data_IF_715022009855
#
_entry.id   IF_715022009855
#
_cell.length_a   1.000
_cell.length_b   1.000
_cell.length_c   1.000
_cell.angle_alpha   90.00
_cell.angle_beta   90.00
_cell.angle_gamma   90.00
#
_symmetry.space_group_name_H-M   'P 1'
#
loop_
_entity.id
_entity.type
_entity.pdbx_description
1 polymer ?
#
# COMPACT_ATOMS: atom_id res chain seq x y z
N UNK A 1 4.77 -15.55 -49.05
CA UNK A 1 4.98 -14.35 -48.63
C UNK A 1 5.00 -14.45 -46.66
N UNK A 2 3.37 -14.49 -46.22
CA UNK A 2 3.66 -13.82 -44.89
C UNK A 2 3.91 -15.37 -43.97
N UNK A 3 3.46 -16.42 -43.95
CA UNK A 3 4.03 -17.33 -43.10
C UNK A 3 5.09 -17.84 -43.20
N UNK A 4 5.87 -17.19 -44.15
CA UNK A 4 7.58 -17.76 -44.22
C UNK A 4 8.08 -16.39 -43.08
N UNK A 5 7.59 -15.03 -43.51
CA UNK A 5 7.86 -13.95 -42.73
C UNK A 5 7.67 -14.26 -41.10
N UNK A 6 6.59 -14.76 -40.56
CA UNK A 6 6.28 -15.08 -39.41
C UNK A 6 6.89 -16.28 -38.45
N UNK A 7 7.79 -17.26 -39.67
CA UNK A 7 8.31 -18.29 -39.37
C UNK A 7 9.62 -17.60 -39.33
N UNK A 8 10.57 -16.81 -39.59
CA UNK A 8 11.50 -16.53 -39.73
C UNK A 8 11.68 -15.40 -38.35
N UNK A 9 10.72 -14.78 -38.23
CA UNK A 9 10.41 -14.00 -37.02
C UNK A 9 10.04 -14.72 -35.38
N UNK A 10 9.93 -16.25 -35.58
CA UNK A 10 10.27 -17.44 -34.68
C UNK A 10 11.05 -17.55 -34.57
N UNK A 11 12.26 -17.80 -35.53
CA UNK A 11 13.56 -18.02 -35.48
C UNK A 11 14.49 -17.31 -34.76
N UNK A 12 14.31 -15.99 -35.38
CA UNK A 12 15.54 -14.93 -34.94
C UNK A 12 14.50 -14.23 -33.48
N UNK A 13 13.30 -14.16 -32.99
CA UNK A 13 12.44 -13.47 -32.62
C UNK A 13 12.25 -13.81 -31.18
N UNK A 14 12.45 -15.04 -30.28
CA UNK A 14 12.48 -14.58 -28.55
C UNK A 14 13.72 -14.37 -28.39
N UNK A 15 14.11 -12.96 -27.92
CA UNK A 15 14.77 -13.06 -26.49
C UNK A 15 14.45 -13.41 -25.26
N UNK A 16 15.66 -13.97 -24.60
CA UNK A 16 15.24 -14.38 -23.45
C UNK A 16 14.28 -13.57 -22.68
N UNK A 17 13.00 -14.14 -21.69
CA UNK A 17 12.43 -14.13 -21.12
C UNK A 17 12.58 -12.37 -19.91
N UNK A 18 12.29 -11.59 -20.09
CA UNK A 18 12.81 -10.52 -19.39
C UNK A 18 11.72 -10.38 -18.02
N UNK A 19 11.71 -9.81 -16.98
CA UNK A 19 11.03 -10.17 -15.53
C UNK A 19 11.73 -8.62 -14.76
N UNK A 20 11.55 -7.27 -15.23
CA UNK A 20 11.78 -6.57 -14.54
C UNK A 20 11.31 -6.55 -12.84
N UNK A 21 12.26 -6.28 -12.07
CA UNK A 21 11.89 -6.24 -11.02
C UNK A 21 11.68 -4.69 -10.18
N UNK A 22 11.00 -4.31 -9.27
CA UNK A 22 10.27 -3.02 -9.03
C UNK A 22 10.49 -3.58 -7.47
N UNK A 23 11.11 -2.65 -6.37
CA UNK A 23 11.73 -2.48 -4.94
C UNK A 23 10.49 -1.69 -4.41
N UNK A 24 9.94 -1.82 -3.19
CA UNK A 24 8.78 -1.24 -2.80
C UNK A 24 9.90 -1.55 -1.36
N UNK A 25 10.57 -0.33 -1.04
CA UNK A 25 11.13 -0.70 0.69
C UNK A 25 10.70 0.60 0.99
N UNK A 26 9.81 0.70 2.94
CA UNK A 26 10.54 1.33 3.71
C UNK A 26 8.98 2.14 3.65
N UNK A 27 9.10 3.12 4.33
CA UNK A 27 7.27 3.52 4.82
C UNK A 27 6.61 4.67 3.46
N UNK A 28 5.35 3.78 3.16
CA UNK A 28 4.44 4.79 1.84
C UNK A 28 4.17 6.14 2.70
N UNK A 29 4.51 6.77 1.81
CA UNK A 29 4.30 8.55 2.29
C UNK A 29 4.72 9.56 1.75
N UNK A 30 4.00 10.63 1.46
CA UNK A 30 4.93 12.40 1.04
C UNK A 30 5.56 12.97 1.72
N UNK A 31 6.37 13.69 1.40
CA UNK A 31 7.24 14.69 2.41
C UNK A 31 8.69 13.88 2.77
N UNK A 32 9.13 14.92 2.94
CA UNK A 32 10.93 14.85 3.08
C UNK A 32 11.23 14.59 4.31
N UNK A 33 12.13 13.55 4.65
CA UNK A 33 12.92 13.01 5.90
C UNK A 33 14.36 13.38 5.48
N UNK A 34 15.12 13.31 6.02
CA UNK A 34 16.56 13.09 6.05
C UNK A 34 16.50 11.62 5.75
N UNK A 35 16.77 10.61 5.15
CA UNK A 35 16.96 9.41 5.10
C UNK A 35 16.13 8.45 3.76
N UNK A 36 16.53 7.43 3.61
CA UNK A 36 15.76 6.70 2.48
C UNK A 36 14.78 6.80 1.79
N UNK A 37 14.69 7.13 0.77
CA UNK A 37 13.51 7.49 -0.22
C UNK A 37 11.55 6.95 0.19
N UNK A 38 11.25 7.62 0.44
CA UNK A 38 9.48 7.06 0.60
C UNK A 38 8.72 6.75 -0.26
N UNK A 39 8.03 5.09 -0.06
CA UNK A 39 7.63 4.78 -1.03
C UNK A 39 6.33 6.14 -1.08
N UNK A 40 6.60 6.48 -2.86
CA UNK A 40 4.95 7.05 -3.03
C UNK A 40 4.71 7.02 -4.30
N UNK A 41 3.85 7.36 -5.22
CA UNK A 41 3.49 7.41 -6.66
C UNK A 41 4.35 7.93 -7.51
N UNK A 42 4.61 9.49 -7.22
CA UNK A 42 5.55 10.04 -7.74
C UNK A 42 7.06 9.56 -8.13
N UNK A 43 7.80 9.25 -7.43
CA UNK A 43 8.71 8.48 -6.88
C UNK A 43 9.10 6.97 -7.68
N UNK A 44 8.15 6.55 -7.77
CA UNK A 44 7.72 5.60 -8.13
C UNK A 44 7.75 5.28 -9.88
N UNK A 45 6.98 6.49 -10.75
CA UNK A 45 6.19 6.34 -11.67
C UNK A 45 7.47 6.18 -12.80
N UNK A 46 8.67 6.95 -12.60
CA UNK A 46 9.53 6.38 -13.61
C UNK A 46 9.94 4.76 -13.89
N UNK A 47 9.70 4.51 -12.75
CA UNK A 47 10.24 2.76 -12.61
C UNK A 47 9.52 1.99 -13.11
N UNK A 48 7.95 2.27 -12.64
CA UNK A 48 7.05 1.74 -12.87
C UNK A 48 6.56 1.30 -14.40
N UNK A 49 6.87 2.89 -15.00
CA UNK A 49 6.50 3.05 -16.34
C UNK A 49 7.61 2.22 -17.03
N UNK A 50 9.02 2.35 -16.48
CA UNK A 50 9.98 1.57 -17.54
C UNK A 50 9.59 0.28 -17.40
N UNK A 51 9.46 -0.60 -16.14
CA UNK A 51 9.05 -2.02 -15.67
C UNK A 51 8.17 -2.32 -16.92
N UNK A 52 6.97 -1.93 -17.57
CA UNK A 52 6.01 -2.13 -18.42
C UNK A 52 6.27 -1.35 -19.95
N UNK A 53 6.92 -0.27 -20.11
CA UNK A 53 7.41 -0.29 -21.44
C UNK A 53 8.51 -0.35 -22.53
N UNK A 54 9.77 -0.76 -21.65
CA UNK A 54 10.99 -0.97 -22.42
C UNK A 54 11.38 -2.47 -22.70
N UNK A 55 10.59 -3.54 -22.14
CA UNK A 55 11.01 -4.39 -22.29
C UNK A 55 10.12 -5.65 -22.90
N UNK A 56 9.15 -4.92 -23.03
CA UNK A 56 7.81 -6.34 -23.35
C UNK A 56 8.31 -7.99 -22.67
N UNK A 57 7.88 -7.27 -21.38
CA UNK A 57 8.22 -8.08 -19.93
C UNK A 57 6.58 -9.43 -20.14
N UNK A 58 7.18 -10.06 -19.90
CA UNK A 58 6.65 -11.87 -19.67
C UNK A 58 6.44 -11.49 -18.22
N UNK A 59 6.22 -11.42 -17.33
CA UNK A 59 6.25 -10.74 -16.05
C UNK A 59 6.91 -9.69 -15.40
N UNK A 60 5.95 -9.29 -14.56
CA UNK A 60 6.45 -8.21 -13.78
C UNK A 60 6.74 -8.74 -11.73
N UNK A 61 8.30 -8.71 -11.33
CA UNK A 61 8.45 -8.63 -10.14
C UNK A 61 8.23 -7.60 -9.23
N UNK A 62 7.37 -7.57 -8.25
CA UNK A 62 7.56 -7.07 -7.30
C UNK A 62 7.74 -6.95 -5.99
N UNK A 63 9.07 -6.54 -5.40
CA UNK A 63 9.25 -7.27 -4.29
C UNK A 63 9.27 -5.79 -2.99
N UNK A 64 8.69 -6.41 -1.88
CA UNK A 64 7.79 -5.94 -1.04
C UNK A 64 8.40 -5.94 0.59
N UNK A 65 9.00 -4.89 1.05
CA UNK A 65 9.81 -4.71 2.45
C UNK A 65 9.12 -3.01 3.01
N UNK A 66 7.90 -3.13 3.53
CA UNK A 66 6.82 -2.02 3.95
C UNK A 66 6.33 -2.45 5.30
N UNK A 67 6.22 -1.91 6.12
CA UNK A 67 4.97 -1.75 7.22
C UNK A 67 3.53 -0.71 6.93
N UNK A 68 4.17 -0.49 5.56
CA UNK A 68 2.61 0.35 5.70
C UNK A 68 3.05 1.94 5.58
N UNK A 69 1.67 2.72 5.63
CA UNK A 69 1.57 4.23 5.44
C UNK A 69 0.68 4.90 5.34
N UNK A 70 0.63 5.71 4.36
CA UNK A 70 -0.49 6.35 3.64
C UNK A 70 -1.28 5.56 2.85
N UNK A 71 -2.14 5.26 3.00
CA UNK A 71 -3.45 4.63 2.25
C UNK A 71 -3.77 5.28 1.06
N UNK A 72 -3.75 6.83 0.64
CA UNK A 72 -3.80 7.37 -0.41
C UNK A 72 -2.80 7.21 -1.45
N UNK A 73 -1.52 7.00 -1.05
CA UNK A 73 -0.33 6.37 -1.67
C UNK A 73 0.20 4.98 -2.08
N UNK A 74 -0.71 3.98 -1.55
CA UNK A 74 -1.04 2.82 -0.83
C UNK A 74 -1.91 2.62 -2.59
N UNK A 75 -3.28 3.40 -2.70
CA UNK A 75 -3.91 3.05 -3.45
C UNK A 75 -3.47 4.02 -5.00
N UNK A 76 -2.81 4.74 -5.13
CA UNK A 76 -2.21 5.24 -5.99
C UNK A 76 -1.32 4.35 -7.23
N UNK A 77 -0.35 4.10 -6.14
CA UNK A 77 0.86 3.09 -7.00
C UNK A 77 0.10 1.65 -7.12
N UNK A 78 -0.99 1.09 -6.48
CA UNK A 78 -2.17 -0.33 -7.03
C UNK A 78 -2.82 0.21 -8.15
N UNK A 79 -3.82 1.32 -8.20
CA UNK A 79 -4.26 1.44 -9.47
C UNK A 79 -3.07 1.40 -10.72
N UNK A 80 -1.79 2.12 -10.41
CA UNK A 80 -1.00 2.79 -11.75
C UNK A 80 -0.34 1.56 -12.08
N UNK A 81 -0.09 0.36 -11.33
CA UNK A 81 0.82 -0.83 -11.72
C UNK A 81 -0.28 -2.01 -12.55
N UNK A 82 -1.73 -1.90 -11.32
CA UNK A 82 -2.89 -2.77 -12.62
C UNK A 82 -3.06 -2.20 -13.28
N UNK A 83 -3.51 -0.61 -13.41
CA UNK A 83 -3.63 -0.17 -15.22
C UNK A 83 -2.84 -0.94 -15.81
N UNK A 84 -1.40 -1.01 -15.46
CA UNK A 84 -0.66 -1.20 -16.98
C UNK A 84 -0.10 -2.55 -17.01
N UNK A 85 -0.65 -3.40 -16.15
CA UNK A 85 -0.42 -4.74 -15.99
C UNK A 85 -1.55 -5.33 -16.59
N UNK A 86 -2.81 -4.83 -16.68
CA UNK A 86 -3.90 -5.57 -17.53
C UNK A 86 -4.41 -4.76 -19.01
N UNK A 87 -3.96 -3.19 -18.90
CA UNK A 87 -3.51 -3.01 -20.21
C UNK A 87 -2.38 -3.82 -21.48
N UNK A 88 -1.29 -3.90 -20.56
CA UNK A 88 -0.53 -5.19 -21.33
C UNK A 88 -0.67 -6.40 -21.43
N UNK A 89 -1.48 -7.12 -20.55
CA UNK A 89 -1.39 -8.30 -20.51
C UNK A 89 -0.43 -8.72 -19.50
N UNK A 90 0.06 -8.14 -18.77
CA UNK A 90 1.61 -8.38 -18.05
C UNK A 90 0.96 -9.29 -16.85
N UNK A 91 1.06 -10.51 -16.11
CA UNK A 91 1.19 -11.10 -15.23
C UNK A 91 2.64 -10.30 -13.87
N UNK A 92 1.60 -9.91 -12.49
CA UNK A 92 2.66 -9.42 -11.80
C UNK A 92 2.68 -10.16 -10.53
N UNK A 93 3.94 -10.72 -10.12
CA UNK A 93 4.47 -11.40 -8.97
C UNK A 93 5.24 -10.56 -7.79
N UNK A 94 4.31 -10.99 -6.51
CA UNK A 94 4.64 -9.93 -5.72
C UNK A 94 5.27 -10.56 -4.49
N UNK A 95 6.67 -10.34 -3.84
CA UNK A 95 7.40 -11.04 -2.88
C UNK A 95 7.13 -10.52 -2.17
N UNK A 96 7.34 -10.90 -1.11
CA UNK A 96 7.50 -10.44 0.08
C UNK A 96 8.38 -10.77 0.87
N UNK A 97 9.29 -9.91 1.59
CA UNK A 97 10.87 -10.06 2.77
C UNK A 97 10.13 -9.99 4.10
N UNK A 98 10.64 -8.99 4.35
CA UNK A 98 10.30 -9.20 6.34
C UNK A 98 9.49 -8.57 6.56
N UNK A 99 8.81 -7.09 5.90
CA UNK A 99 6.95 -7.23 6.04
C UNK A 99 6.17 -6.83 5.25
N UNK A 100 5.17 -7.01 4.91
CA UNK A 100 4.04 -6.40 4.04
C UNK A 100 2.81 -6.44 5.42
N UNK A 101 2.85 -5.21 5.65
CA UNK A 101 1.63 -4.80 6.75
C UNK A 101 1.38 -3.84 6.46
N UNK A 102 -0.53 -3.57 6.64
CA UNK A 102 -0.87 -2.28 6.23
C UNK A 102 -1.31 -1.83 5.04
N UNK A 103 -0.81 -0.67 4.85
CA UNK A 103 -0.43 -0.24 3.25
C UNK A 103 0.43 -0.86 2.37
N UNK A 104 1.22 -1.64 3.09
CA UNK A 104 2.32 -2.74 2.63
C UNK A 104 1.50 -3.94 1.66
N UNK A 105 0.19 -4.31 2.59
CA UNK A 105 -0.52 -5.34 2.25
C UNK A 105 -1.28 -4.84 1.18
N UNK A 106 -1.78 -3.62 1.29
CA UNK A 106 -2.13 -3.33 0.11
C UNK A 106 -1.98 -3.10 -1.32
N UNK A 107 -0.28 -2.98 -0.95
CA UNK A 107 0.58 -3.01 -2.37
C UNK A 107 1.05 -4.49 -2.86
N UNK A 108 0.54 -5.42 -1.68
CA UNK A 108 0.93 -6.79 -2.40
C UNK A 108 -0.33 -6.92 -2.87
N UNK A 109 -1.32 -6.70 -3.06
CA UNK A 109 -2.95 -6.83 -3.48
C UNK A 109 -2.80 -6.53 -4.80
N UNK A 110 -1.07 -6.08 -5.49
CA UNK A 110 -1.23 -5.49 -6.68
C UNK A 110 -0.59 -6.47 -7.55
N UNK A 111 -0.44 -7.69 -6.66
CA UNK A 111 0.11 -9.30 -7.36
C UNK A 111 -0.96 -9.85 -7.91
N UNK A 112 -0.83 -10.77 -9.02
CA UNK A 112 -1.76 -11.74 -9.13
C UNK A 112 -1.74 -12.99 -8.50
N UNK A 113 -0.34 -13.63 -7.69
CA UNK A 113 0.15 -14.10 -7.06
C UNK A 113 1.14 -13.46 -6.00
N UNK A 114 1.28 -13.90 -4.71
CA UNK A 114 1.75 -13.32 -3.51
C UNK A 114 2.92 -14.40 -2.45
N UNK A 115 3.83 -14.30 -2.98
CA UNK A 115 4.62 -15.01 -1.94
C UNK A 115 5.41 -14.17 -0.88
N UNK A 116 5.87 -15.32 0.32
CA UNK A 116 6.13 -14.46 1.52
C UNK A 116 7.30 -15.92 1.99
N UNK A 117 7.83 -15.13 2.69
CA UNK A 117 9.23 -15.88 3.94
C UNK A 117 7.88 -16.49 4.98
N UNK A 118 8.05 -17.87 5.38
CA UNK A 118 7.31 -18.47 6.31
C UNK A 118 7.55 -17.67 7.52
N UNK A 119 8.67 -16.50 7.88
CA UNK A 119 8.89 -15.66 8.63
C UNK A 119 8.19 -14.13 8.28
N UNK A 120 8.25 -13.90 7.10
CA UNK A 120 8.22 -12.64 7.22
C UNK A 120 6.19 -12.16 7.58
N UNK A 121 6.07 -10.79 8.02
CA UNK A 121 5.11 -10.40 8.78
C UNK A 121 4.21 -9.78 7.77
N UNK A 122 3.08 -9.84 7.72
CA UNK A 122 1.94 -10.19 6.98
C UNK A 122 0.38 -9.69 7.23
N UNK A 123 -0.02 -9.02 6.59
CA UNK A 123 -1.63 -8.41 7.06
C UNK A 123 -1.48 -6.82 8.32
N UNK A 124 -2.03 -7.02 8.91
CA UNK A 124 -2.15 -5.30 9.00
C UNK A 124 -3.27 -4.63 8.70
N UNK A 125 -4.47 -5.43 8.00
CA UNK A 125 -5.58 -4.74 7.40
C UNK A 125 -6.68 -3.78 7.96
N UNK A 126 -6.33 -2.82 8.38
CA UNK A 126 -6.73 -2.14 9.90
C UNK A 126 -6.12 -0.52 9.25
N UNK A 127 -6.99 0.00 10.01
CA UNK A 127 -7.04 1.76 10.08
C UNK A 127 -6.52 2.12 11.48
N UNK A 128 -5.05 3.04 11.73
CA UNK A 128 -4.87 3.57 12.95
C UNK A 128 -4.81 5.29 13.20
N UNK A 129 -5.22 5.65 13.80
CA UNK A 129 -5.07 7.37 13.78
C UNK A 129 -4.81 7.39 15.49
N UNK A 130 -3.17 7.76 15.52
CA UNK A 130 -2.65 8.02 17.23
C UNK A 130 -2.27 9.37 17.07
N UNK A 131 -2.51 10.11 18.81
CA UNK A 131 -2.18 11.31 18.92
C UNK A 131 -1.62 11.42 20.36
N UNK A 132 -1.60 12.34 20.88
CA UNK A 132 -1.22 12.20 22.25
C UNK A 132 -1.81 13.92 22.96
N UNK A 133 -2.67 13.81 24.24
CA UNK A 133 -3.19 15.34 24.25
C UNK A 133 -2.36 15.84 25.42
N UNK A 134 -2.35 16.89 25.58
CA UNK A 134 -1.31 17.76 25.94
C UNK A 134 -2.25 18.93 27.03
N UNK A 135 -3.47 18.69 26.98
CA UNK A 135 -3.95 19.89 27.84
C UNK A 135 -3.38 20.08 28.91
N UNK A 136 -3.56 18.90 29.98
CA UNK A 136 -2.87 19.44 31.24
C UNK A 136 -1.11 19.54 31.69
N UNK A 137 -0.58 19.31 30.54
CA UNK A 137 0.69 19.76 30.43
C UNK A 137 1.24 20.97 30.16
N UNK A 138 0.34 21.52 29.04
CA UNK A 138 0.33 23.46 29.49
C UNK A 138 0.02 23.89 30.31
N UNK A 139 -0.85 23.43 30.74
CA UNK A 139 -1.55 24.20 31.64
C UNK A 139 -0.77 24.09 33.02
N UNK A 140 0.43 23.16 32.93
CA UNK A 140 1.38 22.71 34.56
C UNK A 140 2.04 23.75 34.35
N UNK A 141 2.68 23.68 32.55
CA UNK A 141 3.88 24.67 32.19
C UNK A 141 3.52 26.36 32.33
N UNK A 142 2.33 26.56 32.61
CA UNK A 142 1.67 27.71 32.65
C UNK A 142 2.04 28.65 31.04
N UNK A 143 2.15 27.90 29.96
CA UNK A 143 1.98 28.03 28.44
C UNK A 143 0.21 28.46 28.27
N UNK A 144 -0.01 29.83 27.97
CA UNK A 144 -1.01 29.66 27.04
C UNK A 144 -1.10 29.66 25.83
N UNK A 145 -1.95 29.00 25.21
CA UNK A 145 -1.92 28.42 23.59
C UNK A 145 -3.36 29.58 22.73
N UNK A 146 -2.84 30.29 22.35
CA UNK A 146 -3.37 31.16 21.23
C UNK A 146 -3.74 30.93 19.90
N UNK A 147 -5.06 30.29 19.67
CA UNK A 147 -5.41 29.67 18.24
C UNK A 147 -6.44 30.85 17.77
N UNK A 148 -6.47 30.88 16.51
CA UNK A 148 -7.38 31.98 15.82
C UNK A 148 -7.82 31.15 14.69
N UNK A 149 -8.74 30.59 14.49
CA UNK A 149 -9.89 30.09 13.01
C UNK A 149 -10.59 30.96 12.65
N UNK A 150 -10.93 30.61 11.41
CA UNK A 150 -12.42 31.34 10.44
C UNK A 150 -12.32 29.52 10.16
N UNK A 151 -14.31 28.98 10.52
CA UNK A 151 -14.42 27.65 10.39
C UNK A 151 -14.64 27.14 11.53
N UNK A 152 -15.86 26.92 12.10
CA UNK A 152 -16.18 25.63 13.32
C UNK A 152 -15.31 24.97 13.36
N UNK A 153 -14.93 24.49 12.15
CA UNK A 153 -14.21 22.89 12.32
C UNK A 153 -12.73 23.22 12.17
N UNK A 154 -12.14 24.05 12.06
CA UNK A 154 -10.92 24.18 11.69
C UNK A 154 -9.99 23.64 12.55
N UNK A 155 -10.39 23.87 13.98
CA UNK A 155 -9.62 23.40 15.11
C UNK A 155 -10.07 21.89 15.41
N UNK A 156 -10.53 21.77 15.00
CA UNK A 156 -10.58 19.96 15.37
C UNK A 156 -9.24 19.14 15.90
N UNK A 157 -9.39 18.25 16.53
CA UNK A 157 -8.74 17.49 17.41
C UNK A 157 -7.41 18.09 17.87
N UNK A 158 -7.45 18.63 17.79
CA UNK A 158 -6.08 20.35 18.77
C UNK A 158 -5.68 19.27 19.99
N UNK A 159 -4.45 18.83 20.14
CA UNK A 159 -3.94 17.92 21.07
C UNK A 159 -3.66 19.17 22.32
N UNK A 160 -3.95 20.46 22.35
CA UNK A 160 -3.58 21.27 23.57
C UNK A 160 -4.94 21.66 23.93
N UNK A 161 -6.20 20.76 23.77
CA UNK A 161 -7.83 21.28 24.21
C UNK A 161 -8.15 19.42 24.57
N UNK A 162 -9.00 20.08 25.36
CA UNK A 162 -9.45 18.97 25.27
C UNK A 162 -10.59 18.03 24.17
N UNK A 163 -10.56 16.76 23.97
CA UNK A 163 -11.51 15.95 22.89
C UNK A 163 -12.63 16.52 23.16
N UNK A 164 -13.38 16.43 21.99
CA UNK A 164 -14.64 16.89 21.52
C UNK A 164 -15.15 15.31 20.67
N UNK A 165 -16.03 14.90 21.11
CA UNK A 165 -16.77 14.02 20.93
C UNK A 165 -17.24 14.57 19.43
N UNK A 166 -17.98 15.27 18.56
CA UNK A 166 -17.94 15.06 17.34
C UNK A 166 -16.65 15.11 16.56
N UNK A 167 -15.45 16.12 17.10
CA UNK A 167 -14.38 15.53 16.34
C UNK A 167 -13.98 13.99 15.96
N UNK A 168 -13.57 13.13 17.49
CA UNK A 168 -13.66 11.96 17.15
C UNK A 168 -14.71 10.98 16.39
N UNK A 169 -16.00 11.50 16.22
CA UNK A 169 -16.79 10.83 15.39
C UNK A 169 -16.40 11.35 13.74
N UNK A 170 -16.39 12.25 13.63
CA UNK A 170 -15.84 12.56 12.71
C UNK A 170 -14.36 11.83 11.77
N UNK A 171 -13.40 11.78 12.89
CA UNK A 171 -12.21 10.82 12.68
C UNK A 171 -12.49 9.36 12.27
N UNK A 172 -13.08 9.16 13.41
CA UNK A 172 -13.84 7.48 13.23
C UNK A 172 -14.56 7.18 12.15
N UNK A 173 -15.41 8.11 11.33
CA UNK A 173 -16.20 8.28 9.63
C UNK A 173 -14.83 8.18 8.93
N UNK A 174 -13.93 8.77 8.61
CA UNK A 174 -13.28 8.60 7.79
C UNK A 174 -12.11 7.09 8.12
N UNK A 175 -11.85 7.21 9.18
CA UNK A 175 -10.95 5.62 9.20
C UNK A 175 -11.76 4.60 8.67
N UNK A 176 -13.16 4.35 9.30
CA UNK A 176 -14.14 3.30 8.85
C UNK A 176 -14.19 3.82 7.05
N UNK A 177 -14.57 4.52 6.35
CA UNK A 177 -14.36 4.55 4.84
C UNK A 177 -13.00 4.05 4.27
N UNK A 178 -11.97 4.61 4.96
CA UNK A 178 -10.54 4.21 4.72
C UNK A 178 -10.58 2.53 4.60
N UNK A 179 -10.97 1.83 5.72
CA UNK A 179 -10.89 0.75 6.33
C UNK A 179 -12.04 -0.15 5.18
N UNK A 180 -12.94 0.62 5.13
CA UNK A 180 -13.96 0.00 4.27
C UNK A 180 -12.81 -0.20 2.31
N UNK A 181 -12.51 0.33 1.60
CA UNK A 181 -11.70 0.40 0.73
C UNK A 181 -10.63 -0.29 1.10
N UNK A 182 -10.26 -0.33 1.77
CA UNK A 182 -8.73 -1.24 2.18
C UNK A 182 -9.33 -3.41 2.53
N UNK A 183 -10.65 -3.28 3.12
CA UNK A 183 -11.18 -4.53 2.51
C UNK A 183 -11.89 -4.80 1.45
N UNK A 184 -12.45 -4.15 0.78
CA UNK A 184 -13.40 -4.24 -0.43
C UNK A 184 -12.10 -4.60 -1.42
N UNK A 185 -10.74 -3.96 -1.27
CA UNK A 185 -9.75 -4.26 -2.40
C UNK A 185 -9.07 -5.51 -1.86
N UNK A 186 -9.04 -6.00 -0.96
CA UNK A 186 -8.57 -7.50 -0.25
C UNK A 186 -9.07 -8.19 -0.94
N UNK A 187 -10.81 -8.49 -0.59
CA UNK A 187 -11.76 -9.02 -0.59
C UNK A 187 -11.86 -9.47 -2.38
N UNK A 188 -11.62 -8.71 -3.35
CA UNK A 188 -12.33 -8.37 -4.40
C UNK A 188 -10.52 -8.86 -5.12
N UNK A 189 -9.68 -9.00 -4.56
CA UNK A 189 -8.06 -9.67 -5.04
C UNK A 189 -7.96 -10.54 -4.84
N UNK A 190 -8.34 -11.20 -4.27
CA UNK A 190 -8.13 -12.85 -2.92
C UNK A 190 -9.39 -13.73 -3.47
N UNK A 191 -10.61 -12.66 -3.27
CA UNK A 191 -11.49 -13.52 -3.62
C UNK A 191 -11.73 -15.24 -2.77
N UNK A 192 -11.90 -15.75 -3.62
CA UNK A 192 -11.84 -17.46 -2.83
C UNK A 192 -10.31 -18.07 -2.49
N UNK A 193 -9.74 -17.13 -2.29
CA UNK A 193 -8.05 -17.67 -1.93
C UNK A 193 -8.06 -17.26 -0.19
N UNK A 194 -9.60 -16.14 0.39
CA UNK A 194 -9.37 -16.04 1.69
C UNK A 194 -10.23 -16.88 2.15
N UNK A 195 -9.97 -17.68 3.43
CA UNK A 195 -10.58 -18.19 4.68
C UNK A 195 -11.18 -17.39 5.00
N UNK A 196 -12.94 -17.92 5.80
CA UNK A 196 -13.89 -17.57 6.48
C UNK A 196 -13.10 -16.89 7.84
N UNK A 197 -11.98 -16.59 7.95
CA UNK A 197 -11.43 -15.95 9.58
C UNK A 197 -11.92 -14.77 9.53
N UNK A 198 -12.88 -14.50 10.34
CA UNK A 198 -12.97 -13.12 11.17
C UNK A 198 -12.02 -11.88 10.98
N UNK A 199 -10.46 -12.67 11.83
CA UNK A 199 -9.90 -11.99 12.02
C UNK A 199 -9.08 -11.18 11.00
N UNK A 200 -9.12 -11.59 9.81
CA UNK A 200 -8.48 -11.36 8.45
C UNK A 200 -8.49 -9.34 8.55
N UNK A 201 -9.57 -9.14 8.81
CA UNK A 201 -9.82 -7.82 8.54
C UNK A 201 -10.22 -6.89 9.84
N UNK A 202 -9.36 -7.42 10.96
CA UNK A 202 -9.52 -6.50 12.43
C UNK A 202 -8.42 -5.54 12.34
N UNK A 203 -6.98 -6.06 11.86
CA UNK A 203 -6.29 -5.11 12.02
C UNK A 203 -5.14 -6.08 12.43
N UNK A 204 -5.53 -7.47 12.80
CA UNK A 204 -4.25 -8.41 12.82
C UNK A 204 -2.97 -8.46 11.92
N UNK A 205 -1.87 -9.21 12.33
CA UNK A 205 -1.11 -9.14 11.37
C UNK A 205 -0.38 -10.91 12.02
N UNK A 206 0.53 -11.52 11.15
CA UNK A 206 0.46 -13.34 11.28
C UNK A 206 1.93 -13.27 10.33
N UNK A 207 2.31 -14.22 10.84
CA UNK A 207 3.40 -14.99 10.28
C UNK A 207 3.01 -15.85 8.51
N UNK A 208 4.14 -15.67 7.76
CA UNK A 208 4.09 -15.77 6.18
C UNK A 208 3.28 -17.29 6.55
N UNK A 209 3.24 -17.89 7.07
CA UNK A 209 3.65 -19.33 7.62
C UNK A 209 1.52 -19.45 7.75
N UNK A 210 1.60 -18.42 8.73
CA UNK A 210 -0.13 -18.05 8.93
C UNK A 210 -0.91 -17.88 8.10
N UNK A 211 -0.37 -16.78 7.67
CA UNK A 211 -1.16 -15.58 6.77
C UNK A 211 -1.42 -16.76 5.13
N UNK A 212 -0.35 -17.50 4.90
CA UNK A 212 -1.05 -18.89 4.27
C UNK A 212 -1.94 -19.77 4.42
N UNK A 213 -2.65 -19.34 5.47
CA UNK A 213 -3.91 -20.51 5.80
C UNK A 213 -5.16 -19.34 5.67
N UNK A 214 -4.76 -18.14 5.63
CA UNK A 214 -6.04 -17.16 5.65
C UNK A 214 -6.65 -16.77 4.50
#
# INVERSE_FOLDING_TARGET
MKKIFNFILKLFGKGKPIVPVLRFEGIIGTGGGIGKGKINAENLEPNIKKAFSESNPSAVAIIINSPGGSPVQSSLIYQRVRYLADKKDVPVMVFIEDVAASGGYWLSCIGDEIFADKSSIVGSIGVISASFGFTEAINKLGVERRVYTTGKSKGSLDPFKPEKKEDVQMLKNIMNDTQKAFVDLVSKRRGNKLSDDNTIFTGAFWSGEEAKKL
#
